data_IF_119313252695
#
_entry.id   IF_119313252695
#
_cell.length_a   1.000
_cell.length_b   1.000
_cell.length_c   1.000
_cell.angle_alpha   90.00
_cell.angle_beta   90.00
_cell.angle_gamma   90.00
#
_symmetry.space_group_name_H-M   'P 1'
#
loop_
_entity.id
_entity.type
_entity.pdbx_description
1 polymer ?
#
# COMPACT_ATOMS: atom_id res chain seq x y z
N UNK A 1 -10.30 -15.03 6.01
CA UNK A 1 -10.21 -14.08 6.77
C UNK A 1 -9.75 -13.35 5.67
N UNK A 2 -10.59 -12.04 4.89
CA UNK A 2 -10.02 -11.44 4.19
C UNK A 2 -8.87 -10.09 4.83
N UNK A 3 -7.85 -10.25 3.98
CA UNK A 3 -6.42 -9.60 3.79
C UNK A 3 -6.97 -8.22 4.47
N UNK A 4 -6.60 -8.13 5.34
CA UNK A 4 -6.36 -6.16 6.07
C UNK A 4 -5.00 -5.29 5.05
N UNK A 5 -5.95 -4.18 4.89
CA UNK A 5 -5.30 -3.29 4.16
C UNK A 5 -3.52 -3.51 5.00
N UNK A 6 -2.51 -3.30 4.62
CA UNK A 6 -0.89 -3.62 4.90
C UNK A 6 -0.58 -1.89 4.89
N UNK A 7 0.59 -1.62 5.80
CA UNK A 7 0.99 -0.32 5.96
C UNK A 7 1.65 0.18 5.08
N UNK A 8 2.20 -0.31 4.01
CA UNK A 8 2.50 -0.09 2.61
C UNK A 8 1.54 -0.22 2.02
N UNK A 9 0.23 -0.51 1.71
CA UNK A 9 -0.91 -0.08 0.51
C UNK A 9 -1.70 1.23 0.88
N UNK A 10 -1.95 0.94 2.76
CA UNK A 10 -2.22 2.37 3.60
C UNK A 10 -1.33 3.50 2.93
N UNK A 11 0.28 3.30 3.33
CA UNK A 11 0.64 4.51 2.66
C UNK A 11 0.68 4.95 1.22
N UNK A 12 0.80 4.05 -0.03
CA UNK A 12 0.67 4.97 -1.36
C UNK A 12 -0.76 5.02 -1.15
N UNK A 13 -1.86 4.83 -0.64
CA UNK A 13 -2.93 5.49 -0.75
C UNK A 13 -2.99 6.70 -0.08
N UNK A 14 -2.68 6.94 1.17
CA UNK A 14 -2.14 8.36 2.17
C UNK A 14 -1.40 9.47 0.76
N UNK A 15 -0.33 9.00 0.27
CA UNK A 15 0.29 9.52 -0.63
C UNK A 15 -0.78 10.32 -1.61
N UNK A 16 -1.18 9.33 -2.20
CA UNK A 16 -2.26 9.91 -3.41
C UNK A 16 -3.41 10.62 -2.69
N UNK A 17 -3.92 10.28 -1.77
CA UNK A 17 -5.15 11.26 -0.82
C UNK A 17 -4.56 12.45 -0.85
N UNK A 18 -3.48 13.07 -0.44
CA UNK A 18 -3.04 13.88 -0.03
C UNK A 18 -1.97 15.15 -0.85
N UNK A 19 -1.56 14.05 -2.25
CA UNK A 19 -0.99 14.93 -3.44
C UNK A 19 -1.92 14.27 -4.77
N UNK A 20 -3.15 14.73 -4.98
CA UNK A 20 -3.95 14.17 -6.04
C UNK A 20 -3.30 14.72 -7.48
N UNK A 21 -2.29 15.40 -7.39
CA UNK A 21 -1.60 15.81 -8.93
C UNK A 21 -0.99 14.55 -8.95
N UNK A 22 -0.37 13.73 -8.04
CA UNK A 22 0.51 12.49 -8.64
C UNK A 22 -0.39 11.79 -9.01
N UNK A 23 -1.97 11.06 -8.19
CA UNK A 23 -2.87 10.60 -8.95
C UNK A 23 -2.84 10.50 -10.57
N UNK A 24 -3.53 12.52 -10.73
CA UNK A 24 -3.46 12.80 -12.02
C UNK A 24 -2.23 12.42 -12.88
N UNK A 25 -0.88 12.44 -12.70
CA UNK A 25 0.00 12.45 -13.51
C UNK A 25 0.65 11.00 -13.84
N UNK A 26 -0.15 10.04 -13.02
CA UNK A 26 -0.13 8.85 -13.53
C UNK A 26 -1.22 7.72 -13.35
N UNK A 27 -2.59 7.95 -13.55
CA UNK A 27 -3.55 7.43 -13.33
C UNK A 27 -3.48 5.67 -13.79
N UNK A 28 -2.78 5.81 -15.32
CA UNK A 28 -3.57 4.37 -15.59
C UNK A 28 -2.10 3.10 -14.97
N UNK A 29 -1.04 3.70 -14.25
CA UNK A 29 0.12 3.04 -13.47
C UNK A 29 -0.51 2.77 -12.21
N UNK A 30 -1.39 3.67 -11.51
CA UNK A 30 -2.54 3.84 -10.17
C UNK A 30 -3.50 2.45 -10.35
N UNK A 31 -4.15 2.46 -11.07
CA UNK A 31 -5.16 2.08 -11.57
C UNK A 31 -4.60 0.49 -12.19
N UNK A 32 -3.50 0.06 -12.87
CA UNK A 32 -2.72 -1.04 -13.09
C UNK A 32 -2.21 -1.42 -11.26
N UNK A 33 -2.22 -0.88 -10.60
CA UNK A 33 -1.93 -1.42 -8.69
C UNK A 33 -3.17 -2.48 -8.22
N UNK A 34 -2.40 -3.56 -8.09
CA UNK A 34 -3.36 -4.92 -7.17
C UNK A 34 -2.81 -5.23 -6.30
N UNK A 35 -4.14 -4.97 -4.73
CA UNK A 35 -3.88 -4.90 -3.45
C UNK A 35 -4.55 -6.06 -3.05
N UNK A 36 -4.02 -6.46 -2.18
CA UNK A 36 -4.40 -7.51 -1.25
C UNK A 36 -5.72 -7.25 -0.38
N UNK A 37 -5.40 -6.41 0.02
CA UNK A 37 -6.68 -6.16 0.55
C UNK A 37 -7.87 -5.21 -0.38
N UNK A 38 -9.23 -5.83 -0.28
CA UNK A 38 -10.45 -5.33 -0.98
C UNK A 38 -10.47 -4.21 -1.10
N UNK A 39 -10.17 -3.76 -0.04
CA UNK A 39 -11.17 -2.21 0.66
C UNK A 39 -9.96 -1.47 -0.31
N UNK A 40 -8.57 -1.65 -0.01
CA UNK A 40 -7.69 -0.94 -0.76
C UNK A 40 -7.81 -0.64 -2.35
N UNK A 41 -7.83 -1.91 -2.86
CA UNK A 41 -8.21 -1.42 -3.99
C UNK A 41 -9.92 -0.86 -4.55
N UNK A 42 -10.70 -1.12 -3.64
CA UNK A 42 -11.83 -0.21 -4.01
C UNK A 42 -11.60 1.16 -3.73
N UNK A 43 -10.51 1.68 -2.46
CA UNK A 43 -9.94 3.15 -2.69
C UNK A 43 -9.44 3.68 -4.06
N UNK A 44 -8.62 2.91 -4.03
CA UNK A 44 -7.92 3.45 -5.10
C UNK A 44 -8.65 3.41 -6.89
N UNK A 45 -9.71 2.22 -7.08
CA UNK A 45 -10.81 2.39 -7.79
C UNK A 45 -11.65 3.31 -8.05
N UNK A 46 -12.10 3.97 -6.58
CA UNK A 46 -12.80 5.11 -6.70
C UNK A 46 -11.48 6.25 -6.78
N UNK A 47 -11.14 6.84 -6.25
CA UNK A 47 -9.77 7.98 -6.54
C UNK A 47 -9.54 7.73 -8.28
N UNK A 48 -9.53 6.59 -8.77
CA UNK A 48 -9.20 6.98 -10.28
C UNK A 48 -10.28 7.65 -11.18
N UNK A 49 -11.19 7.07 -10.40
CA UNK A 49 -12.94 7.51 -11.05
C UNK A 49 -13.02 9.08 -10.24
N UNK A 50 -13.01 9.47 -9.37
CA UNK A 50 -12.56 10.96 -9.41
C UNK A 50 -12.10 11.70 -9.85
N UNK A 51 -10.82 11.23 -10.75
CA UNK A 51 -10.06 11.88 -11.43
C UNK A 51 -11.00 11.74 -13.01
N UNK A 52 -11.06 10.79 -13.35
CA UNK A 52 -12.18 10.63 -14.65
C UNK A 52 -13.29 11.15 -14.73
N UNK A 53 -14.07 11.99 -13.48
CA UNK A 53 -15.06 12.61 -13.50
C UNK A 53 -14.91 14.73 -13.34
N UNK A 54 -13.51 14.31 -13.28
CA UNK A 54 -12.96 15.90 -13.51
C UNK A 54 -12.40 16.15 -12.27
N UNK A 55 -12.00 15.38 -11.34
CA UNK A 55 -11.43 15.61 -10.27
C UNK A 55 -11.13 16.97 -9.52
N UNK A 56 -10.19 17.39 -9.06
CA UNK A 56 -10.43 18.59 -8.22
C UNK A 56 -11.20 20.43 -8.77
N UNK A 57 -11.61 19.81 -9.82
CA UNK A 57 -12.61 20.85 -10.39
C UNK A 57 -14.11 20.79 -10.58
N UNK A 58 -14.37 19.17 -10.09
CA UNK A 58 -15.52 19.20 -9.62
C UNK A 58 -15.78 18.61 -8.28
N UNK A 59 -14.98 17.98 -7.29
CA UNK A 59 -15.38 17.79 -6.01
C UNK A 59 -14.00 17.89 -5.40
N UNK A 60 -14.16 18.03 -3.89
CA UNK A 60 -13.12 17.29 -3.22
C UNK A 60 -12.48 16.45 -2.81
N UNK A 61 -11.34 15.44 -3.33
CA UNK A 61 -11.54 13.74 -2.99
C UNK A 61 -12.00 13.35 -1.71
N UNK A 62 -11.68 14.17 -0.69
CA UNK A 62 -11.90 13.60 0.56
C UNK A 62 -13.44 13.39 0.39
N UNK A 63 -14.41 14.38 0.19
CA UNK A 63 -15.64 14.34 0.33
C UNK A 63 -16.31 13.59 -0.65
N UNK A 64 -15.68 13.52 -2.10
CA UNK A 64 -16.34 12.32 -2.88
C UNK A 64 -15.85 10.99 -2.23
N UNK A 65 -14.78 10.34 -1.33
CA UNK A 65 -15.02 9.06 -0.80
C UNK A 65 -15.35 9.06 0.54
N UNK A 66 -15.81 10.07 1.26
CA UNK A 66 -16.62 9.93 1.96
C UNK A 66 -18.47 9.88 1.58
N UNK A 67 -18.36 10.41 0.55
CA UNK A 67 -20.12 10.26 0.22
C UNK A 67 -19.87 8.37 -0.52
N UNK A 68 -19.01 8.27 -1.20
CA UNK A 68 -18.70 6.74 -1.28
C UNK A 68 -18.83 5.42 -0.15
N UNK A 69 -18.67 6.10 1.08
CA UNK A 69 -18.85 5.04 2.55
C UNK A 69 -17.34 4.93 2.24
N UNK A 70 -15.95 5.36 2.41
CA UNK A 70 -14.58 5.34 3.41
C UNK A 70 -14.28 5.71 3.96
N UNK A 71 -15.52 6.20 4.55
CA UNK A 71 -15.30 7.10 5.85
C UNK A 71 -14.19 6.45 6.86
N UNK A 72 -14.36 5.14 7.10
CA UNK A 72 -13.25 4.26 7.85
C UNK A 72 -12.28 4.27 7.46
N UNK A 73 -12.12 4.45 6.32
CA UNK A 73 -10.70 3.94 6.13
C UNK A 73 -9.75 4.95 6.02
N UNK A 74 -10.20 6.19 5.37
CA UNK A 74 -10.10 7.38 5.48
C UNK A 74 -9.73 7.80 6.95
N UNK A 75 -10.45 7.61 7.99
CA UNK A 75 -9.92 7.68 9.19
C UNK A 75 -9.31 7.20 10.04
N UNK A 76 -8.85 5.87 9.58
CA UNK A 76 -7.33 5.18 9.30
C UNK A 76 -5.94 5.20 8.80
N UNK A 77 -6.23 5.45 7.41
CA UNK A 77 -4.91 6.44 7.07
C UNK A 77 -4.62 7.80 7.32
N UNK A 78 -6.00 8.36 7.96
CA UNK A 78 -5.58 10.22 8.93
C UNK A 78 -4.52 9.37 10.05
N UNK A 79 -4.77 8.65 10.97
CA UNK A 79 -4.23 7.48 12.12
C UNK A 79 -2.66 7.48 11.74
N UNK A 80 -2.50 6.64 10.18
CA UNK A 80 -1.25 6.83 9.77
C UNK A 80 -0.78 7.81 9.83
N UNK A 81 -0.78 8.63 8.98
CA UNK A 81 -0.47 10.20 8.82
C UNK A 81 0.16 10.73 10.23
N UNK A 82 -0.63 10.37 11.07
CA UNK A 82 -0.38 11.19 12.32
C UNK A 82 1.10 10.38 13.22
N UNK A 83 1.25 9.30 12.77
CA UNK A 83 2.07 8.33 13.10
C UNK A 83 3.73 8.20 12.42
N UNK A 84 3.34 8.58 10.86
CA UNK A 84 4.04 8.53 10.45
C UNK A 84 5.60 9.46 10.50
N UNK A 85 6.87 9.26 10.32
CA UNK A 85 7.97 9.96 10.40
C UNK A 85 8.18 10.76 9.37
N UNK A 86 8.12 10.15 8.27
CA UNK A 86 8.04 10.76 6.68
C UNK A 86 7.35 12.35 6.88
N UNK A 87 7.90 12.83 6.98
CA UNK A 87 7.90 14.43 6.57
C UNK A 87 6.80 14.61 5.10
N UNK A 88 7.67 13.51 4.21
CA UNK A 88 7.19 13.99 2.75
C UNK A 88 5.48 13.39 2.51
N UNK A 89 5.06 12.66 2.75
CA UNK A 89 3.80 12.15 3.05
C UNK A 89 2.39 12.51 3.73
N UNK A 90 3.14 13.58 4.57
CA UNK A 90 2.22 15.21 5.26
C UNK A 90 1.39 15.77 3.84
N UNK A 91 0.36 16.42 3.83
CA UNK A 91 -0.53 16.91 3.23
C UNK A 91 0.56 18.74 2.99
N UNK A 92 1.45 18.99 3.88
CA UNK A 92 2.03 20.15 3.47
C UNK A 92 3.53 19.56 3.08
N UNK A 93 3.87 18.65 2.75
CA UNK A 93 5.36 18.13 2.03
C UNK A 93 5.05 19.26 0.62
N UNK A 94 6.41 19.01 0.02
CA UNK A 94 6.53 19.35 -1.61
C UNK A 94 6.14 18.28 -1.91
N UNK A 95 5.68 18.25 -3.67
CA UNK A 95 4.94 17.37 -4.39
C UNK A 95 5.95 16.28 -4.60
N UNK A 96 7.39 17.22 -4.87
CA UNK A 96 8.46 15.99 -5.35
C UNK A 96 8.78 15.27 -3.95
N UNK A 97 8.96 15.43 -3.36
CA UNK A 97 9.40 14.61 -2.11
C UNK A 97 8.09 13.55 -1.85
N UNK A 98 7.10 14.17 -2.05
CA UNK A 98 5.64 13.02 -1.79
C UNK A 98 5.82 11.29 -3.03
N UNK A 99 6.53 12.71 -4.22
CA UNK A 99 6.82 11.25 -5.65
C UNK A 99 7.62 10.55 -5.14
N UNK A 100 8.85 10.97 -4.82
CA UNK A 100 9.97 10.06 -4.20
C UNK A 100 9.22 8.85 -3.21
N UNK A 101 8.57 9.36 -2.14
CA UNK A 101 8.17 8.28 -1.17
C UNK A 101 7.32 7.51 -2.20
N UNK A 102 6.25 8.25 -2.67
CA UNK A 102 5.03 7.08 -3.58
C UNK A 102 6.41 6.27 -4.49
N UNK A 103 7.12 6.82 -5.22
CA UNK A 103 7.74 5.63 -5.71
C UNK A 103 8.76 4.71 -5.63
N UNK A 104 8.83 4.90 -3.87
CA UNK A 104 10.00 3.82 -3.09
C UNK A 104 8.75 2.64 -2.51
N UNK A 105 7.35 3.07 -2.09
CA UNK A 105 6.09 2.12 -1.87
C UNK A 105 6.28 1.49 -3.28
N UNK A 106 6.14 2.05 -3.80
CA UNK A 106 5.24 1.12 -5.54
C UNK A 106 6.15 -0.10 -5.31
N UNK A 107 7.91 0.37 -5.65
CA UNK A 107 8.55 -0.71 -5.65
C UNK A 107 8.87 -1.59 -4.69
N UNK A 108 8.49 -1.30 -3.40
CA UNK A 108 8.43 -1.96 -2.32
C UNK A 108 7.13 -2.73 -2.83
N UNK A 109 5.99 -2.64 -3.02
CA UNK A 109 4.66 -3.36 -2.91
C UNK A 109 4.68 -4.05 -4.66
N UNK A 110 5.43 -3.77 -5.81
CA UNK A 110 5.31 -4.74 -6.90
C UNK A 110 6.22 -6.20 -6.28
N UNK A 111 6.84 -5.36 -5.54
CA UNK A 111 8.29 -6.87 -5.42
C UNK A 111 7.47 -7.55 -4.34
N UNK A 112 6.51 -7.42 -3.60
CA UNK A 112 5.63 -7.77 -2.19
C UNK A 112 4.79 -8.73 -3.43
N UNK A 113 3.94 -7.81 -3.86
CA UNK A 113 2.71 -8.84 -4.92
C UNK A 113 3.77 -9.77 -5.85
N UNK A 114 4.82 -9.67 -6.49
CA UNK A 114 5.40 -10.27 -7.00
C UNK A 114 5.56 -12.05 -6.13
N UNK A 115 6.54 -11.63 -4.93
CA UNK A 115 6.92 -12.75 -4.08
C UNK A 115 5.34 -13.48 -3.86
N UNK A 116 4.10 -12.71 -3.06
CA UNK A 116 3.02 -13.35 -3.21
C UNK A 116 2.40 -14.63 -4.12
N UNK A 117 2.44 -13.75 -5.14
CA UNK A 117 2.05 -14.57 -6.54
C UNK A 117 2.69 -15.81 -6.50
N UNK A 118 3.93 -15.73 -6.53
CA UNK A 118 5.09 -16.52 -6.65
C UNK A 118 4.63 -17.85 -5.26
N UNK A 119 4.29 -16.96 -4.33
CA UNK A 119 4.30 -18.47 -3.14
C UNK A 119 2.91 -18.94 -3.31
N UNK A 120 1.76 -18.56 -4.26
CA UNK A 120 0.43 -19.32 -3.98
C UNK A 120 0.70 -20.41 -5.68
N UNK A 121 1.82 -19.79 -6.38
CA UNK A 121 1.85 -20.56 -7.52
C UNK A 121 3.29 -21.99 -7.48
N UNK A 122 3.72 -21.88 -5.95
CA UNK A 122 4.89 -22.97 -4.96
C UNK A 122 3.81 -23.12 -4.91
N UNK A 123 3.32 -23.23 -3.85
CA UNK A 123 1.53 -23.82 -2.73
C UNK A 123 1.08 -24.51 -3.14
N UNK A 124 0.51 -24.28 -4.68
CA UNK A 124 -0.42 -25.20 -5.66
C UNK A 124 0.60 -26.23 -6.46
N UNK A 125 1.98 -26.31 -6.61
CA UNK A 125 2.75 -26.96 -6.85
C UNK A 125 2.88 -28.34 -5.76
N UNK A 126 3.51 -27.73 -5.14
CA UNK A 126 3.36 -28.27 -3.62
C UNK A 126 2.13 -29.29 -3.03
N UNK A 127 1.41 -28.65 -3.21
CA UNK A 127 -0.14 -29.38 -2.98
C UNK A 127 -0.29 -30.38 -3.97
N UNK A 128 0.19 -30.62 -5.22
CA UNK A 128 -0.63 -31.60 -6.62
C UNK A 128 1.06 -32.63 -6.45
N UNK A 129 1.91 -32.14 -6.09
CA UNK A 129 3.12 -32.97 -5.43
C UNK A 129 4.47 -32.66 -4.67
N UNK A 130 3.78 -33.11 -3.56
CA UNK A 130 4.66 -32.61 -2.96
C UNK A 130 6.71 -33.46 -2.75
N UNK A 131 6.91 -31.78 -2.56
CA UNK A 131 8.59 -31.94 -2.72
C UNK A 131 9.31 -31.13 -1.91
N UNK A 132 10.86 -31.40 -1.24
CA UNK A 132 11.27 -30.45 -0.63
C UNK A 132 12.14 -29.65 -1.47
N UNK A 133 12.02 -29.59 -2.72
CA UNK A 133 12.57 -28.05 -3.40
C UNK A 133 11.59 -27.09 -3.12
N UNK A 134 10.26 -27.33 -3.47
CA UNK A 134 9.06 -26.51 -3.39
C UNK A 134 9.12 -25.99 -1.59
N UNK A 135 9.24 -26.43 -1.34
CA UNK A 135 9.09 -26.33 0.54
C UNK A 135 9.80 -25.36 0.92
N UNK A 136 11.17 -25.62 0.24
CA UNK A 136 12.51 -24.55 0.52
C UNK A 136 12.59 -23.27 -0.04
N UNK A 137 11.68 -23.57 -1.27
CA UNK A 137 11.58 -22.09 -1.56
C UNK A 137 10.44 -21.13 -0.85
N UNK A 138 9.35 -22.24 -0.76
CA UNK A 138 8.09 -21.52 0.28
C UNK A 138 8.89 -20.55 1.66
N UNK A 139 9.62 -21.33 2.37
CA UNK A 139 10.39 -20.52 3.23
C UNK A 139 11.11 -19.46 3.07
N UNK A 140 12.09 -19.39 1.49
CA UNK A 140 12.72 -18.23 1.08
C UNK A 140 11.88 -17.25 0.97
N UNK A 141 10.91 -17.41 0.22
CA UNK A 141 9.85 -16.62 0.22
C UNK A 141 9.60 -15.41 0.98
N UNK A 142 8.97 -16.71 2.37
CA UNK A 142 8.48 -16.06 3.68
C UNK A 142 9.56 -15.36 4.45
N UNK A 143 10.71 -15.14 3.82
CA UNK A 143 11.84 -14.85 4.72
C UNK A 143 11.79 -13.25 3.49
N UNK A 144 12.09 -13.70 2.51
CA UNK A 144 12.07 -12.34 1.76
C UNK A 144 10.75 -11.11 1.80
N UNK A 145 9.67 -11.76 2.23
CA UNK A 145 8.38 -11.05 2.61
C UNK A 145 8.48 -10.29 3.79
N UNK A 146 9.04 -11.40 5.02
CA UNK A 146 9.46 -10.59 6.26
C UNK A 146 10.68 -9.33 6.65
N UNK A 147 11.75 -10.02 5.33
CA UNK A 147 12.81 -8.91 5.55
C UNK A 147 12.39 -7.68 4.33
N UNK A 148 11.13 -7.64 3.91
CA UNK A 148 10.26 -6.57 2.84
C UNK A 148 9.69 -5.57 3.98
N UNK A 149 8.69 -6.23 5.09
CA UNK A 149 7.75 -5.28 6.08
C UNK A 149 9.18 -5.08 7.29
N UNK A 150 10.02 -5.76 7.16
CA UNK A 150 11.17 -4.71 8.06
C UNK A 150 11.63 -4.02 7.58
N UNK A 151 11.86 -3.38 6.28
CA UNK A 151 12.66 -2.27 5.48
C UNK A 151 11.24 -1.22 5.38
N UNK A 152 10.01 -1.20 5.52
CA UNK A 152 8.89 -0.85 5.47
C UNK A 152 8.92 -0.23 7.24
N UNK A 153 9.19 -1.27 7.98
CA UNK A 153 9.05 -0.46 9.69
C UNK A 153 9.91 0.99 9.39
N UNK A 154 10.89 0.41 9.10
CA UNK A 154 12.49 1.06 9.11
C UNK A 154 12.35 2.66 8.22
N UNK A 155 11.92 2.38 7.05
CA UNK A 155 11.10 3.55 6.39
C UNK A 155 10.26 4.54 6.78
N UNK A 156 9.82 3.84 7.58
CA UNK A 156 8.26 4.98 7.67
C UNK A 156 7.68 4.92 9.34
N UNK A 157 8.62 4.54 10.20
CA UNK A 157 8.21 4.36 11.28
C UNK A 157 7.40 3.85 11.88
N UNK A 158 6.55 2.63 11.28
CA UNK A 158 5.01 2.25 11.76
C UNK A 158 5.50 0.95 12.05
N UNK A 159 6.73 0.69 12.63
CA UNK A 159 7.06 -0.51 13.25
C UNK A 159 5.87 -0.91 14.39
N UNK A 160 5.04 0.08 15.04
CA UNK A 160 4.07 -0.33 15.98
C UNK A 160 2.95 -0.70 15.24
N UNK A 161 2.49 -0.47 14.50
CA UNK A 161 0.96 -0.88 13.50
C UNK A 161 1.23 -2.42 12.66
N UNK A 162 2.28 -2.88 12.90
CA UNK A 162 2.49 -4.09 12.42
C UNK A 162 2.66 -5.39 13.47
N UNK A 163 2.73 -4.43 14.87
CA UNK A 163 2.17 -5.35 15.80
C UNK A 163 3.59 -5.65 16.25
N UNK A 164 4.72 -5.05 16.27
CA UNK A 164 6.29 -5.40 16.73
C UNK A 164 6.16 -4.87 17.84
N UNK A 165 7.24 -4.77 18.88
CA UNK A 165 7.14 -3.85 19.88
C UNK A 165 8.49 -2.95 19.50
N UNK A 166 8.21 -1.84 19.12
CA UNK A 166 9.32 -0.82 19.27
C UNK A 166 10.41 -1.78 20.11
N UNK A 167 11.54 -1.85 19.00
CA UNK A 167 12.49 -2.19 19.62
C UNK A 167 13.46 -0.94 20.08
N UNK A 168 13.16 -0.05 21.39
CA UNK A 168 14.15 1.56 21.70
C UNK A 168 15.37 0.73 21.90
N UNK A 169 16.15 1.37 20.94
CA UNK A 169 17.79 1.33 21.70
C UNK A 169 18.18 2.06 22.61
#
# INVERSE_FOLDING_TARGET
MKPVMSAREGLILLILLNHPDLLAGQIDEIAALDFAASEASALRDAMVLWIEMGGPDCEDLTQFLESKGFSSALGRLSGMAAHATLWSVRPEAASIDAAESLRQALVLHRRAWALNRELREVESRLAQEPNERDAARIRDIQTQLSALEGAEAALEGFGALSGRPSRSL
#
